data_IF_686925235845
#
_entry.id   IF_686925235845
#
_cell.length_a   1.000
_cell.length_b   1.000
_cell.length_c   1.000
_cell.angle_alpha   90.00
_cell.angle_beta   90.00
_cell.angle_gamma   90.00
#
_symmetry.space_group_name_H-M   'P 1'
#
loop_
_entity.id
_entity.type
_entity.pdbx_description
1 polymer ?
#
# COMPACT_ATOMS: atom_id res chain seq x y z
N UNK A 1 18.27 9.73 -14.64
CA UNK A 1 19.13 11.47 -14.66
C UNK A 1 18.75 12.42 -15.10
N UNK A 2 18.66 13.60 -14.10
CA UNK A 2 18.19 14.45 -14.35
C UNK A 2 18.18 15.29 -16.20
N UNK A 3 17.76 15.99 -16.39
CA UNK A 3 17.80 17.02 -17.61
C UNK A 3 18.76 18.00 -17.80
N UNK A 4 19.18 18.09 -16.63
CA UNK A 4 20.65 18.58 -16.37
C UNK A 4 21.87 18.08 -16.59
N UNK A 5 21.70 16.83 -17.29
CA UNK A 5 23.07 16.06 -17.47
C UNK A 5 23.51 16.24 -19.09
N UNK A 6 22.71 17.14 -19.62
CA UNK A 6 22.91 17.45 -20.87
C UNK A 6 24.17 18.52 -20.90
N UNK A 7 25.58 18.42 -21.85
CA UNK A 7 26.51 19.62 -21.79
C UNK A 7 25.79 20.69 -22.87
N UNK A 8 26.00 22.05 -22.31
CA UNK A 8 25.62 22.91 -22.91
C UNK A 8 25.74 22.95 -24.57
N UNK A 9 27.00 22.21 -24.62
CA UNK A 9 27.69 22.45 -26.48
C UNK A 9 26.59 21.16 -27.03
N UNK A 10 25.92 20.79 -26.78
CA UNK A 10 24.84 19.80 -27.42
C UNK A 10 23.96 20.26 -27.83
N UNK A 11 23.72 21.33 -27.47
CA UNK A 11 22.88 21.94 -27.69
C UNK A 11 22.47 23.79 -28.56
N UNK A 12 22.65 23.79 -29.94
CA UNK A 12 23.05 24.96 -30.74
C UNK A 12 21.69 25.62 -30.90
N UNK A 13 21.56 26.87 -30.47
CA UNK A 13 20.70 27.62 -30.93
C UNK A 13 18.93 27.33 -30.44
N UNK A 14 19.26 27.14 -28.60
CA UNK A 14 17.70 26.91 -28.46
C UNK A 14 16.65 28.54 -29.05
N UNK A 15 15.48 28.06 -28.88
CA UNK A 15 14.87 28.85 -29.05
C UNK A 15 14.26 29.40 -27.64
N UNK A 16 14.26 30.90 -27.79
CA UNK A 16 14.36 31.41 -26.77
C UNK A 16 13.16 32.24 -26.30
N UNK A 17 11.96 31.50 -27.20
CA UNK A 17 10.75 32.16 -26.94
C UNK A 17 10.09 30.82 -26.66
N UNK A 18 8.67 31.32 -26.20
CA UNK A 18 7.42 30.50 -25.71
C UNK A 18 6.95 30.03 -27.10
N UNK A 19 7.04 28.57 -27.32
CA UNK A 19 6.22 28.19 -28.15
C UNK A 19 4.61 27.82 -28.11
N UNK A 20 3.99 28.66 -29.07
CA UNK A 20 2.34 29.25 -28.44
C UNK A 20 1.57 29.28 -29.60
N UNK A 21 2.56 28.71 -31.19
CA UNK A 21 1.54 28.87 -32.53
C UNK A 21 1.31 30.20 -33.11
N UNK A 22 2.02 31.10 -32.45
CA UNK A 22 1.63 32.80 -33.30
C UNK A 22 2.84 32.91 -33.75
N UNK A 23 2.56 33.35 -35.42
CA UNK A 23 3.28 33.38 -36.34
C UNK A 23 4.72 34.67 -36.39
N UNK A 24 4.33 35.27 -34.86
CA UNK A 24 5.52 36.33 -34.72
C UNK A 24 6.84 35.21 -34.38
N UNK A 25 6.52 34.23 -33.99
CA UNK A 25 7.91 33.15 -33.64
C UNK A 25 8.33 32.51 -34.61
N UNK A 26 7.82 32.72 -35.83
CA UNK A 26 8.16 31.64 -36.78
C UNK A 26 10.00 31.63 -37.34
N UNK A 27 10.90 33.15 -37.20
CA UNK A 27 12.17 33.22 -37.69
C UNK A 27 12.72 32.10 -36.44
N UNK A 28 12.62 32.35 -35.01
CA UNK A 28 12.85 31.77 -33.83
C UNK A 28 12.62 30.27 -34.20
N UNK A 29 11.82 29.70 -34.75
CA UNK A 29 11.39 28.75 -35.13
C UNK A 29 12.13 27.97 -35.81
N UNK A 30 12.70 28.66 -37.07
CA UNK A 30 13.56 28.17 -38.05
C UNK A 30 14.86 27.71 -37.39
N UNK A 31 15.42 29.08 -36.81
CA UNK A 31 16.65 28.74 -36.28
C UNK A 31 16.98 27.86 -35.22
N UNK A 32 16.19 27.57 -34.51
CA UNK A 32 15.87 26.11 -33.67
C UNK A 32 15.86 24.69 -34.32
N UNK A 33 15.66 25.07 -35.65
CA UNK A 33 15.94 23.73 -36.34
C UNK A 33 14.00 23.12 -36.42
N UNK A 34 13.06 24.08 -35.95
CA UNK A 34 11.72 23.62 -35.73
C UNK A 34 11.03 24.50 -37.19
N UNK A 35 10.10 23.32 -37.79
CA UNK A 35 9.44 24.29 -39.10
C UNK A 35 7.90 24.02 -39.00
N UNK A 36 6.46 24.36 -39.26
CA UNK A 36 5.44 24.75 -39.22
C UNK A 36 5.24 23.54 -40.44
N UNK A 37 4.69 22.12 -40.04
CA UNK A 37 4.66 21.07 -40.75
C UNK A 37 2.90 21.51 -41.70
N UNK A 38 2.46 22.02 -40.50
CA UNK A 38 0.81 22.24 -40.34
C UNK A 38 0.20 23.39 -39.72
N UNK A 39 -1.17 23.62 -39.27
CA UNK A 39 -1.77 24.86 -39.46
C UNK A 39 -1.15 23.98 -37.37
N UNK A 40 -1.01 25.00 -36.41
CA UNK A 40 -0.89 23.97 -35.24
C UNK A 40 0.19 23.08 -34.83
N UNK A 41 1.03 22.57 -35.97
CA UNK A 41 1.96 21.27 -36.18
C UNK A 41 3.13 21.94 -36.43
N UNK A 42 4.03 21.34 -35.30
CA UNK A 42 5.13 21.78 -35.56
C UNK A 42 6.64 20.86 -35.13
N UNK A 43 7.51 20.61 -36.39
CA UNK A 43 8.07 19.85 -36.21
C UNK A 43 9.97 19.97 -35.81
N UNK A 44 10.62 19.61 -34.84
CA UNK A 44 11.49 19.84 -35.05
C UNK A 44 12.76 18.59 -35.32
N UNK A 45 13.60 18.81 -36.15
CA UNK A 45 14.63 18.33 -36.66
C UNK A 45 16.14 17.99 -36.15
N UNK A 46 16.58 18.89 -35.43
CA UNK A 46 17.35 18.70 -34.13
C UNK A 46 17.25 18.08 -33.00
N UNK A 47 18.79 17.66 -33.07
CA UNK A 47 18.71 16.24 -31.86
C UNK A 47 19.49 16.35 -31.52
N UNK A 48 19.78 16.94 -29.71
CA UNK A 48 18.89 17.45 -29.25
C UNK A 48 18.35 18.74 -29.57
N UNK A 49 17.18 18.71 -29.58
CA UNK A 49 16.31 20.35 -29.56
C UNK A 49 15.66 20.94 -28.12
N UNK A 50 15.98 22.34 -27.92
CA UNK A 50 15.72 23.25 -26.94
C UNK A 50 14.52 23.97 -27.14
N UNK A 51 14.01 24.11 -26.43
CA UNK A 51 13.24 25.83 -26.07
C UNK A 51 13.44 26.20 -24.54
N UNK A 52 13.67 27.40 -24.71
CA UNK A 52 14.30 28.13 -23.20
C UNK A 52 13.31 29.00 -22.79
N UNK A 53 12.45 29.35 -21.78
CA UNK A 53 11.57 30.29 -21.80
C UNK A 53 10.59 30.40 -20.59
N UNK A 54 10.02 31.44 -20.14
CA UNK A 54 9.34 31.52 -18.89
C UNK A 54 8.30 30.18 -18.49
N UNK A 55 7.57 30.05 -19.95
CA UNK A 55 6.67 28.82 -20.29
C UNK A 55 6.92 28.06 -21.46
N UNK A 56 7.79 27.11 -21.67
CA UNK A 56 8.63 26.49 -22.81
C UNK A 56 7.49 26.39 -24.13
N UNK A 57 6.76 25.55 -23.57
CA UNK A 57 5.02 25.78 -24.38
C UNK A 57 4.11 25.79 -24.00
N UNK A 58 2.97 26.92 -24.84
CA UNK A 58 2.32 27.41 -24.18
C UNK A 58 0.68 27.04 -25.38
N UNK A 59 -0.44 26.58 -24.77
CA UNK A 59 -1.65 26.30 -25.65
C UNK A 59 -2.19 26.93 -24.60
N UNK A 60 -2.15 28.45 -24.66
CA UNK A 60 -3.27 29.68 -24.30
C UNK A 60 -4.73 29.66 -25.49
N UNK A 61 -4.41 30.17 -26.55
CA UNK A 61 -4.91 30.38 -28.17
C UNK A 61 -5.40 29.45 -28.57
N UNK A 62 -4.17 28.40 -29.00
CA UNK A 62 -4.34 27.15 -30.10
C UNK A 62 -4.19 26.10 -28.97
N UNK A 63 -4.59 24.89 -30.01
CA UNK A 63 -4.51 23.68 -29.90
C UNK A 63 -2.65 23.65 -30.33
N UNK A 64 -1.73 22.85 -29.93
CA UNK A 64 -0.15 22.90 -30.63
C UNK A 64 -0.33 21.11 -30.36
N UNK A 65 0.51 20.63 -31.83
CA UNK A 65 0.74 19.70 -31.95
C UNK A 65 2.83 19.91 -32.17
N UNK A 66 3.52 18.99 -31.43
CA UNK A 66 4.77 19.18 -31.04
C UNK A 66 5.17 17.32 -31.45
N UNK A 67 6.34 17.89 -33.26
CA UNK A 67 7.04 16.63 -32.90
C UNK A 67 8.29 16.81 -33.06
N UNK A 68 9.22 15.69 -32.66
CA UNK A 68 10.49 15.89 -32.61
C UNK A 68 11.09 14.06 -32.86
N UNK A 69 12.31 14.30 -33.97
CA UNK A 69 12.29 13.02 -34.11
C UNK A 69 13.51 12.62 -32.83
N UNK A 70 14.29 13.28 -32.03
CA UNK A 70 15.21 12.99 -31.24
C UNK A 70 14.60 13.65 -29.91
N UNK A 71 15.54 13.76 -28.84
CA UNK A 71 15.23 14.78 -27.53
C UNK A 71 15.17 15.86 -27.69
N UNK A 72 13.69 16.19 -26.76
CA UNK A 72 13.75 18.02 -26.60
C UNK A 72 13.87 17.95 -25.60
N UNK A 73 14.28 19.19 -24.88
CA UNK A 73 14.55 19.80 -24.04
C UNK A 73 13.99 21.11 -23.63
N UNK A 74 12.95 21.18 -22.55
CA UNK A 74 12.10 22.15 -22.38
C UNK A 74 12.85 22.88 -20.74
N UNK A 75 13.75 23.68 -21.15
CA UNK A 75 13.74 24.70 -19.90
C UNK A 75 13.46 25.76 -19.82
N UNK A 76 12.38 25.41 -18.18
CA UNK A 76 11.41 26.53 -18.35
C UNK A 76 11.95 26.82 -16.94
N UNK A 77 11.41 28.57 -16.75
CA UNK A 77 11.72 29.22 -15.42
C UNK A 77 10.37 28.83 -14.78
N UNK A 78 8.89 29.37 -14.95
CA UNK A 78 7.73 29.04 -14.45
C UNK A 78 7.18 27.37 -14.55
N UNK A 79 6.93 27.09 -15.99
CA UNK A 79 6.01 25.78 -16.72
C UNK A 79 7.16 25.03 -17.92
N UNK A 80 6.98 24.08 -17.40
CA UNK A 80 7.78 23.53 -18.94
C UNK A 80 6.20 23.23 -20.01
N UNK A 81 5.32 23.06 -19.71
CA UNK A 81 4.07 23.15 -20.67
C UNK A 81 2.95 23.27 -19.74
N UNK A 82 2.29 24.29 -20.57
CA UNK A 82 0.77 25.02 -20.23
C UNK A 82 -0.59 24.31 -21.14
N UNK A 83 -1.67 24.06 -20.77
CA UNK A 83 -2.61 23.94 -21.46
C UNK A 83 -3.71 24.73 -20.66
N UNK A 84 -3.75 25.39 -21.58
CA UNK A 84 -5.11 26.34 -20.54
C UNK A 84 -6.21 26.44 -21.51
N UNK A 85 -7.32 25.92 -21.36
CA UNK A 85 -8.49 25.73 -22.48
C UNK A 85 -8.48 25.58 -24.14
N UNK A 86 -7.30 24.88 -24.00
CA UNK A 86 -6.53 24.27 -25.09
C UNK A 86 -5.85 23.13 -25.23
N UNK A 87 -5.34 22.06 -26.27
CA UNK A 87 -4.57 21.16 -25.93
C UNK A 87 -2.76 21.41 -26.24
N UNK A 88 -2.18 20.31 -25.51
CA UNK A 88 -0.99 19.79 -26.30
C UNK A 88 -0.60 18.58 -26.40
N UNK A 89 -0.14 18.23 -27.78
CA UNK A 89 0.17 16.67 -28.18
C UNK A 89 1.79 17.01 -28.62
N UNK A 90 2.56 16.10 -28.01
CA UNK A 90 4.08 16.12 -27.90
C UNK A 90 4.05 14.47 -28.43
N UNK A 91 4.95 14.16 -29.25
CA UNK A 91 5.75 12.93 -29.36
C UNK A 91 7.18 13.25 -29.52
N UNK A 92 8.03 12.67 -28.90
CA UNK A 92 9.19 13.17 -28.95
C UNK A 92 9.70 11.30 -28.70
N UNK A 93 11.39 11.16 -28.79
CA UNK A 93 11.65 9.67 -28.21
C UNK A 93 12.29 10.08 -26.91
N UNK A 94 12.71 11.17 -26.72
CA UNK A 94 12.97 11.77 -24.88
C UNK A 94 12.21 12.79 -24.96
N UNK A 95 11.65 13.77 -23.78
CA UNK A 95 11.01 14.95 -23.38
C UNK A 95 11.81 14.88 -21.96
N UNK A 96 12.87 16.19 -21.98
CA UNK A 96 13.40 16.52 -20.73
C UNK A 96 12.46 17.85 -20.32
N UNK A 97 12.25 18.43 -19.23
CA UNK A 97 11.55 18.80 -18.45
C UNK A 97 11.87 19.74 -17.87
N UNK A 98 12.85 20.97 -17.48
CA UNK A 98 13.00 21.22 -16.36
C UNK A 98 12.71 22.78 -16.25
N UNK A 99 11.95 22.81 -14.85
CA UNK A 99 11.50 23.57 -14.43
C UNK A 99 11.51 24.44 -13.00
N UNK A 100 12.98 24.06 -12.88
CA UNK A 100 13.52 23.62 -10.92
C UNK A 100 12.77 24.84 -9.72
N UNK A 101 12.26 25.52 -10.36
CA UNK A 101 11.24 26.51 -9.33
C UNK A 101 9.67 26.76 -9.70
N UNK A 102 9.65 25.89 -10.48
CA UNK A 102 8.37 25.82 -11.07
C UNK A 102 7.43 24.59 -11.52
N UNK A 103 7.08 24.68 -12.53
CA UNK A 103 6.16 23.49 -12.50
C UNK A 103 5.70 22.59 -13.86
N UNK A 104 6.51 21.50 -13.94
CA UNK A 104 6.89 20.85 -15.22
C UNK A 104 5.65 20.84 -16.75
N UNK A 105 4.56 20.12 -16.20
CA UNK A 105 3.35 20.63 -16.77
C UNK A 105 1.63 21.26 -15.97
N UNK A 106 1.30 22.32 -16.66
CA UNK A 106 0.17 22.27 -15.90
C UNK A 106 -0.94 22.19 -17.33
N UNK A 107 -2.10 21.32 -16.79
CA UNK A 107 -3.28 21.42 -17.93
C UNK A 107 -4.38 22.39 -16.88
N UNK A 108 -5.18 23.35 -17.62
CA UNK A 108 -6.47 23.81 -16.77
C UNK A 108 -7.02 23.53 -18.31
N UNK A 109 -8.59 22.89 -17.76
CA UNK A 109 -9.50 22.99 -18.97
C UNK A 109 -8.99 22.53 -20.71
N UNK A 110 -7.81 21.56 -20.57
CA UNK A 110 -7.61 21.19 -21.54
C UNK A 110 -6.56 19.77 -21.57
N UNK A 111 -6.01 19.20 -22.44
CA UNK A 111 -5.65 17.78 -22.68
C UNK A 111 -3.78 18.22 -22.73
N UNK A 112 -2.99 17.51 -21.98
CA UNK A 112 -1.46 17.51 -22.37
C UNK A 112 -1.31 15.95 -22.90
N UNK A 113 -0.85 15.06 -23.72
CA UNK A 113 -0.54 13.99 -24.35
C UNK A 113 0.69 14.17 -24.75
N UNK A 114 1.59 13.21 -24.02
CA UNK A 114 3.29 12.74 -24.17
C UNK A 114 3.37 11.55 -24.92
N UNK A 115 3.86 11.63 -26.02
CA UNK A 115 4.36 10.52 -26.37
C UNK A 115 5.61 9.66 -26.78
N UNK A 116 6.08 9.05 -25.62
CA UNK A 116 7.50 9.25 -25.04
C UNK A 116 7.77 9.00 -23.79
N UNK A 117 9.21 8.40 -23.82
CA UNK A 117 9.70 8.73 -22.68
C UNK A 117 10.30 10.05 -21.96
N UNK A 118 9.37 10.53 -20.65
CA UNK A 118 9.60 11.82 -20.23
C UNK A 118 10.16 11.80 -18.98
N UNK A 119 11.02 12.77 -18.98
CA UNK A 119 11.95 13.54 -17.38
C UNK A 119 11.72 14.25 -17.21
N UNK A 120 11.22 14.47 -15.80
CA UNK A 120 11.17 15.68 -15.22
C UNK A 120 11.38 16.06 -14.19
N UNK A 121 12.22 17.34 -14.14
CA UNK A 121 12.89 17.93 -12.73
C UNK A 121 12.62 19.28 -12.30
N UNK A 122 11.77 19.29 -11.24
CA UNK A 122 10.95 20.58 -10.70
C UNK A 122 10.31 20.66 -9.61
N UNK A 123 10.28 22.47 -9.37
CA UNK A 123 9.40 21.94 -7.75
C UNK A 123 8.02 21.26 -7.61
N UNK A 124 7.56 21.43 -8.97
CA UNK A 124 6.17 20.57 -9.30
C UNK A 124 6.18 19.65 -10.47
N UNK A 125 5.75 18.78 -10.27
CA UNK A 125 5.60 17.79 -11.61
C UNK A 125 5.13 18.07 -12.66
N UNK A 126 3.12 17.39 -12.73
CA UNK A 126 2.25 18.06 -13.09
C UNK A 126 1.36 17.99 -12.31
N UNK A 127 0.64 19.08 -12.91
CA UNK A 127 -0.84 19.67 -11.75
C UNK A 127 -1.74 19.33 -13.25
N UNK A 128 -2.61 18.81 -12.84
CA UNK A 128 -3.77 18.84 -13.98
C UNK A 128 -5.40 19.48 -12.94
N UNK A 129 -6.41 20.44 -13.44
CA UNK A 129 -7.02 21.19 -12.83
C UNK A 129 -8.39 21.56 -13.72
N UNK A 130 -9.30 21.61 -13.29
CA UNK A 130 -10.41 22.12 -14.25
C UNK A 130 -11.16 21.01 -15.23
N UNK A 131 -11.17 19.96 -14.60
CA UNK A 131 -11.24 19.04 -15.53
C UNK A 131 -11.02 18.43 -16.74
N UNK A 132 -9.11 18.74 -16.74
CA UNK A 132 -8.28 18.12 -17.49
C UNK A 132 -7.43 17.18 -17.38
N UNK A 133 -6.85 16.73 -18.64
CA UNK A 133 -6.15 15.21 -18.40
C UNK A 133 -5.10 15.58 -19.19
N UNK A 134 -4.14 14.71 -18.26
CA UNK A 134 -2.06 14.35 -19.27
C UNK A 134 -2.55 13.39 -19.31
N UNK A 135 -1.68 12.74 -20.11
CA UNK A 135 -1.38 11.18 -20.19
C UNK A 135 0.03 11.37 -20.66
N UNK A 136 1.15 10.12 -19.74
CA UNK A 136 2.29 10.27 -20.64
C UNK A 136 2.17 8.25 -20.84
N UNK A 137 2.50 8.01 -22.08
CA UNK A 137 2.53 6.51 -22.65
C UNK A 137 4.02 5.59 -22.45
N UNK A 138 4.91 7.32 -22.54
CA UNK A 138 6.44 6.47 -22.62
C UNK A 138 6.85 6.36 -20.96
N UNK A 139 7.90 6.26 -20.58
CA UNK A 139 8.23 5.70 -19.25
C UNK A 139 8.29 7.39 -18.90
N UNK A 140 7.93 7.54 -17.28
CA UNK A 140 7.91 8.58 -16.95
C UNK A 140 9.09 9.28 -15.53
N UNK A 141 9.77 9.72 -15.94
CA UNK A 141 11.00 9.63 -14.44
C UNK A 141 10.54 11.08 -14.15
N UNK A 142 10.02 11.43 -13.00
CA UNK A 142 9.55 12.96 -12.19
C UNK A 142 10.49 12.62 -10.98
N UNK A 143 11.24 13.81 -11.53
CA UNK A 143 11.45 13.79 -9.58
C UNK A 143 11.18 15.45 -9.13
N UNK A 144 10.46 15.94 -8.29
CA UNK A 144 10.01 17.18 -7.59
C UNK A 144 10.22 17.39 -6.35
N UNK A 145 10.79 18.71 -5.78
CA UNK A 145 10.72 18.47 -5.40
C UNK A 145 9.65 18.64 -3.74
N UNK A 146 8.54 19.19 -4.04
CA UNK A 146 7.48 19.08 -3.29
C UNK A 146 6.39 18.06 -3.92
N UNK A 147 5.53 18.42 -5.06
CA UNK A 147 4.44 17.70 -5.42
C UNK A 147 4.56 17.12 -7.11
N UNK A 148 4.83 15.85 -7.38
CA UNK A 148 5.36 14.85 -8.26
C UNK A 148 3.97 14.97 -8.94
N UNK A 149 2.66 14.75 -8.64
CA UNK A 149 1.89 15.08 -9.38
C UNK A 149 0.29 14.93 -8.69
N UNK A 150 -0.51 16.31 -8.89
CA UNK A 150 -1.63 16.57 -8.59
C UNK A 150 -2.95 16.72 -9.33
N UNK A 151 -3.74 15.58 -9.09
CA UNK A 151 -5.51 16.10 -10.51
C UNK A 151 -6.12 16.37 -9.05
N UNK A 152 -6.80 17.61 -9.46
CA UNK A 152 -7.86 18.56 -9.14
C UNK A 152 -9.39 18.52 -9.94
N UNK A 153 -10.03 18.41 -9.00
CA UNK A 153 -11.22 18.99 -9.59
C UNK A 153 -11.57 18.15 -10.98
N UNK A 154 -12.23 16.78 -10.54
CA UNK A 154 -12.37 16.05 -12.12
C UNK A 154 -11.01 15.97 -12.84
N UNK A 155 -10.22 16.27 -12.99
CA UNK A 155 -8.97 15.79 -13.69
C UNK A 155 -8.51 14.68 -13.64
N UNK A 156 -7.91 14.04 -14.49
CA UNK A 156 -7.28 13.12 -14.59
C UNK A 156 -5.69 13.10 -15.26
N UNK A 157 -4.99 12.59 -14.21
CA UNK A 157 -3.49 12.40 -14.70
C UNK A 157 -3.12 10.74 -14.87
N UNK A 158 -2.74 10.18 -16.15
CA UNK A 158 -2.46 9.07 -16.35
C UNK A 158 -1.16 8.68 -16.85
N UNK A 159 -0.32 7.49 -16.19
CA UNK A 159 1.41 6.96 -16.58
C UNK A 159 0.93 5.91 -16.66
N UNK A 160 1.42 5.11 -17.98
CA UNK A 160 0.83 4.37 -18.38
C UNK A 160 2.11 3.36 -18.52
N UNK A 161 3.72 3.78 -18.46
CA UNK A 161 4.29 2.77 -18.56
C UNK A 161 5.13 2.61 -17.84
N UNK A 162 5.18 2.70 -16.81
CA UNK A 162 6.54 2.89 -15.73
C UNK A 162 7.49 3.72 -15.38
N UNK A 163 8.43 4.30 -14.64
CA UNK A 163 9.27 5.34 -14.49
C UNK A 163 9.62 5.42 -12.98
N UNK A 164 9.88 6.47 -12.58
CA UNK A 164 10.57 6.94 -11.55
C UNK A 164 10.29 7.77 -11.03
N UNK A 165 9.22 7.61 -9.54
CA UNK A 165 7.99 9.49 -9.16
C UNK A 165 8.79 9.60 -8.10
N UNK A 166 9.22 10.56 -8.06
CA UNK A 166 9.83 11.05 -6.52
C UNK A 166 9.18 12.59 -5.95
N UNK A 167 8.30 12.09 -4.71
CA UNK A 167 7.56 13.95 -4.35
C UNK A 167 6.41 13.20 -3.87
N UNK A 168 5.48 14.24 -3.47
CA UNK A 168 3.91 13.56 -3.57
C UNK A 168 2.95 13.32 -4.50
N UNK A 169 2.50 12.54 -4.42
CA UNK A 169 1.62 12.11 -5.19
C UNK A 169 -0.38 12.11 -4.54
N UNK A 170 -0.70 13.37 -5.30
CA UNK A 170 -2.48 13.52 -4.93
C UNK A 170 -3.15 13.90 -6.12
N UNK A 171 -4.53 13.07 -5.36
CA UNK A 171 -5.57 13.20 -5.91
C UNK A 171 -6.50 13.87 -5.13
N UNK A 172 -6.88 15.24 -5.68
CA UNK A 172 -7.62 16.28 -4.80
C UNK A 172 -8.76 16.06 -5.43
N UNK A 173 -9.92 15.77 -4.94
CA UNK A 173 -11.05 15.66 -6.50
C UNK A 173 -10.66 15.36 -8.04
N UNK A 174 -9.68 15.03 -8.02
CA UNK A 174 -9.32 14.35 -9.46
C UNK A 174 -8.91 13.21 -9.41
N UNK A 175 -8.28 12.29 -10.47
CA UNK A 175 -8.26 10.64 -10.82
C UNK A 175 -6.71 10.66 -11.19
N UNK A 176 -6.08 9.75 -10.48
CA UNK A 176 -4.20 9.94 -10.67
C UNK A 176 -4.32 8.10 -10.82
N UNK A 177 -4.01 7.55 -12.00
CA UNK A 177 -3.77 5.98 -12.42
C UNK A 177 -1.92 6.10 -13.01
N UNK A 178 -1.45 5.18 -12.41
CA UNK A 178 0.01 4.69 -12.50
C UNK A 178 -0.14 3.19 -13.28
N UNK A 179 0.95 2.76 -13.60
CA UNK A 179 1.58 1.32 -13.75
C UNK A 179 2.12 1.49 -14.09
N UNK A 180 3.13 -0.01 -13.09
CA UNK A 180 4.58 -0.26 -13.09
C UNK A 180 5.41 0.79 -12.62
N UNK A 181 4.86 2.04 -11.86
CA UNK A 181 6.06 2.95 -11.45
C UNK A 181 6.44 2.65 -10.07
N UNK A 182 8.00 3.47 -10.39
CA UNK A 182 8.50 3.11 -8.61
C UNK A 182 8.02 4.69 -7.85
N UNK A 183 7.49 4.87 -6.96
CA UNK A 183 6.95 5.84 -6.31
C UNK A 183 7.58 6.03 -4.97
N UNK A 184 8.58 7.29 -4.32
CA UNK A 184 8.86 7.46 -3.19
C UNK A 184 8.00 8.90 -2.45
N UNK A 185 7.35 8.98 -1.98
CA UNK A 185 7.26 10.39 -0.94
C UNK A 185 5.14 9.61 -0.54
N UNK A 186 4.86 10.79 -0.17
CA UNK A 186 3.28 11.02 0.44
C UNK A 186 2.63 10.41 -0.80
N UNK A 187 1.56 9.92 0.00
CA UNK A 187 0.45 9.55 -1.54
C UNK A 187 -0.97 9.39 -0.67
N UNK A 188 -1.69 10.61 -1.49
CA UNK A 188 -2.85 11.07 -0.73
C UNK A 188 -4.34 11.00 -1.72
N UNK A 189 -5.41 10.80 -1.16
CA UNK A 189 -6.84 11.59 -2.05
C UNK A 189 -7.26 12.02 -1.00
N UNK A 190 -8.46 12.95 -1.76
CA UNK A 190 -9.06 14.00 -0.62
C UNK A 190 -9.96 14.23 -1.62
N UNK A 191 -11.32 14.82 -1.40
CA UNK A 191 -12.36 15.59 -1.93
C UNK A 191 -12.84 14.78 -3.12
N UNK A 192 -13.33 13.55 -2.31
CA UNK A 192 -13.74 12.52 -3.25
C UNK A 192 -13.30 12.15 -4.84
N UNK A 193 -11.64 12.13 -4.56
CA UNK A 193 -10.28 11.60 -5.35
C UNK A 193 -10.40 10.61 -5.47
N UNK A 194 -9.73 9.96 -6.72
CA UNK A 194 -9.34 8.31 -6.69
C UNK A 194 -8.27 8.42 -7.32
N UNK A 195 -7.21 7.34 -6.63
CA UNK A 195 -5.73 7.07 -6.86
C UNK A 195 -5.73 5.46 -7.35
N UNK A 196 -5.11 5.14 -8.10
CA UNK A 196 -4.90 3.94 -8.33
C UNK A 196 -3.59 3.62 -9.48
N UNK A 197 -2.75 2.88 -8.40
CA UNK A 197 -1.88 2.04 -9.14
C UNK A 197 -1.44 0.77 -8.65
N UNK A 198 -0.98 0.63 -10.26
CA UNK A 198 -0.85 -0.91 -10.41
C UNK A 198 0.41 -1.49 -10.42
N UNK A 199 1.14 -2.35 -10.32
CA UNK A 199 2.35 -2.96 -9.92
C UNK A 199 2.96 -1.72 -9.59
N UNK A 200 4.58 -1.77 -10.12
CA UNK A 200 5.49 -1.18 -9.17
C UNK A 200 5.89 -1.41 -7.61
N UNK A 201 6.40 -0.40 -7.78
CA UNK A 201 6.96 -0.06 -5.88
C UNK A 201 6.51 1.17 -5.28
N UNK A 202 6.37 1.02 -4.65
CA UNK A 202 6.02 2.42 -3.11
C UNK A 202 6.64 2.41 -2.10
N UNK A 203 7.55 3.47 -1.89
CA UNK A 203 8.37 3.99 -0.36
C UNK A 203 7.34 5.03 0.21
N UNK A 204 6.75 5.06 0.88
CA UNK A 204 6.09 5.77 1.96
C UNK A 204 5.57 5.73 2.86
N UNK A 205 6.13 7.36 3.83
CA UNK A 205 5.67 7.15 5.46
C UNK A 205 4.30 7.82 5.26
N UNK A 206 3.83 7.60 4.48
CA UNK A 206 2.37 7.91 4.38
C UNK A 206 1.42 7.74 3.26
N UNK A 207 0.52 6.76 3.40
CA UNK A 207 -0.34 6.52 2.32
C UNK A 207 -2.01 6.64 3.00
N UNK A 208 -2.82 7.70 2.69
CA UNK A 208 -3.78 7.96 3.46
C UNK A 208 -5.10 8.89 1.97
N UNK A 209 -5.74 8.15 2.50
CA UNK A 209 -6.81 8.65 2.11
C UNK A 209 -7.88 8.73 2.59
N UNK A 210 -8.58 10.52 2.52
CA UNK A 210 -9.39 11.20 3.37
C UNK A 210 -10.88 11.94 2.64
N UNK A 211 -11.85 11.78 3.58
CA UNK A 211 -12.98 12.84 3.07
C UNK A 211 -13.78 11.87 2.28
N UNK A 212 -15.37 11.86 2.24
CA UNK A 212 -16.59 11.43 1.80
C UNK A 212 -16.17 11.14 0.36
N UNK A 213 -16.33 9.82 -0.41
CA UNK A 213 -16.10 9.24 -1.37
C UNK A 213 -14.41 9.16 -2.03
N UNK A 214 -13.48 9.56 -1.13
CA UNK A 214 -12.03 9.69 -1.63
C UNK A 214 -12.10 8.02 -1.66
N UNK A 215 -11.07 7.76 -2.58
CA UNK A 215 -11.06 6.22 -2.68
C UNK A 215 -9.61 5.79 -3.08
N UNK A 216 -8.49 5.03 -2.46
CA UNK A 216 -7.36 4.51 -3.05
C UNK A 216 -7.48 3.00 -3.41
N UNK A 217 -6.40 2.43 -4.29
CA UNK A 217 -6.42 1.02 -4.87
C UNK A 217 -5.00 0.84 -5.06
N UNK A 218 -4.30 -0.07 -4.51
CA UNK A 218 -3.17 0.05 -5.04
C UNK A 218 -3.06 -1.67 -4.95
N UNK A 219 -2.80 -2.15 -6.20
CA UNK A 219 -2.60 -3.66 -6.45
C UNK A 219 -1.32 -3.81 -7.35
N UNK A 220 -0.66 -4.89 -7.15
CA UNK A 220 0.09 -6.01 -7.37
C UNK A 220 1.44 -5.25 -7.26
N UNK A 221 1.84 -4.21 -6.51
CA UNK A 221 3.45 -3.77 -6.63
C UNK A 221 3.97 -4.58 -5.27
N UNK A 222 5.39 -3.58 -4.93
CA UNK A 222 5.95 -4.20 -4.09
C UNK A 222 6.09 -2.78 -3.13
N UNK A 223 5.98 -3.06 -1.96
CA UNK A 223 5.29 -1.97 -0.59
C UNK A 223 6.35 -1.74 0.43
N UNK A 224 6.62 -0.49 0.47
CA UNK A 224 7.22 -0.73 1.91
C UNK A 224 6.64 0.71 2.50
N UNK A 225 5.45 0.95 3.05
CA UNK A 225 4.77 2.18 3.72
C UNK A 225 4.68 1.81 5.45
N UNK A 226 5.12 3.02 5.68
CA UNK A 226 4.75 3.25 7.18
C UNK A 226 3.46 3.16 7.72
N UNK A 227 2.84 3.76 7.26
CA UNK A 227 1.38 3.98 7.49
C UNK A 227 0.05 3.78 6.46
N UNK A 228 -0.70 3.11 6.59
CA UNK A 228 -1.99 3.02 5.41
C UNK A 228 -3.15 3.83 6.40
N UNK A 229 -3.43 4.74 6.45
CA UNK A 229 -5.16 5.06 6.51
C UNK A 229 -5.68 5.54 5.76
N UNK A 230 -7.09 5.48 6.33
CA UNK A 230 -8.36 5.70 5.42
C UNK A 230 -8.94 6.72 6.45
N UNK A 231 -9.70 7.74 6.45
CA UNK A 231 -10.41 8.92 7.50
C UNK A 231 -11.40 9.60 6.75
N UNK A 232 -12.45 9.65 7.37
CA UNK A 232 -13.64 10.95 7.12
C UNK A 232 -13.97 10.38 6.48
N UNK A 233 -14.64 9.22 5.81
CA UNK A 233 -15.35 8.28 5.02
C UNK A 233 -15.51 8.23 4.01
N UNK A 234 -13.76 7.76 3.98
CA UNK A 234 -12.61 7.26 2.88
C UNK A 234 -12.88 5.91 2.24
N UNK A 235 -12.30 5.16 1.68
CA UNK A 235 -12.00 3.48 1.58
C UNK A 235 -10.42 3.72 0.68
N UNK A 236 -9.64 2.60 1.32
CA UNK A 236 -8.59 2.27 0.82
C UNK A 236 -8.44 0.73 0.29
N UNK A 237 -8.14 0.40 -0.56
CA UNK A 237 -7.71 -0.99 -0.83
C UNK A 237 -6.32 -1.27 -0.78
N UNK A 238 -5.80 -2.41 -0.78
CA UNK A 238 -3.78 -2.78 -0.95
C UNK A 238 -4.42 -4.33 -1.29
N UNK A 239 -3.57 -4.84 -1.86
CA UNK A 239 -3.18 -6.10 -2.78
C UNK A 239 -1.85 -6.60 -3.28
N UNK A 240 -0.97 -7.16 -2.30
CA UNK A 240 0.25 -6.91 -2.50
C UNK A 240 0.87 -8.20 -3.81
N UNK A 241 1.68 -7.67 -4.23
CA UNK A 241 2.44 -9.06 -5.01
C UNK A 241 3.44 -9.93 -4.39
N UNK A 242 2.55 -10.78 -4.66
CA UNK A 242 3.22 -11.98 -3.90
C UNK A 242 4.20 -12.55 -4.24
N UNK A 243 5.24 -12.31 -5.23
CA UNK A 243 6.88 -12.24 -5.16
C UNK A 243 7.46 -11.71 -5.21
N UNK A 244 7.12 -10.12 -4.28
CA UNK A 244 7.83 -9.14 -3.80
C UNK A 244 7.93 -8.98 -2.80
N UNK A 245 8.65 -8.34 -2.22
CA UNK A 245 8.39 -7.75 -0.52
C UNK A 245 7.95 -6.97 -0.48
N UNK A 246 7.28 -7.09 0.23
CA UNK A 246 5.83 -6.22 1.16
C UNK A 246 6.54 -6.07 2.81
N UNK A 247 6.37 -5.16 2.95
CA UNK A 247 6.26 -4.46 4.65
C UNK A 247 5.31 -3.44 4.99
N UNK A 248 3.92 -3.18 5.66
CA UNK A 248 3.65 -2.49 6.28
C UNK A 248 3.82 -2.33 7.35
N UNK A 249 3.69 -0.84 8.54
CA UNK A 249 4.15 -0.86 9.65
C UNK A 249 3.05 -0.29 10.51
N UNK A 250 1.71 -0.28 9.79
CA UNK A 250 0.50 -0.31 10.34
C UNK A 250 -0.27 0.15 9.72
N UNK A 251 -1.63 0.14 10.12
CA UNK A 251 -3.12 0.21 9.25
C UNK A 251 -3.66 0.91 10.51
N UNK A 252 -4.97 2.14 9.88
CA UNK A 252 -5.38 2.79 10.77
C UNK A 252 -6.55 3.29 10.09
N UNK A 253 -8.08 2.83 10.50
CA UNK A 253 -8.96 3.17 9.61
C UNK A 253 -10.07 4.38 10.43
N UNK A 254 -10.18 5.39 10.49
CA UNK A 254 -11.38 6.07 11.15
C UNK A 254 -12.64 6.07 11.20
N UNK A 255 -13.34 6.62 11.64
CA UNK A 255 -15.08 6.09 11.70
C UNK A 255 -15.48 6.62 10.79
N UNK A 256 -16.27 5.56 9.65
CA UNK A 256 -17.18 5.43 9.14
C UNK A 256 -15.70 5.01 7.37
N UNK A 257 -14.78 4.90 8.07
CA UNK A 257 -14.10 5.09 6.55
C UNK A 257 -13.20 3.14 6.96
N UNK A 258 -12.92 2.89 6.01
CA UNK A 258 -12.47 1.63 5.21
C UNK A 258 -11.06 1.41 4.64
N UNK A 259 -10.42 0.48 5.46
CA UNK A 259 -9.24 -0.47 5.06
C UNK A 259 -9.10 -1.87 4.75
N UNK A 260 -9.19 -2.12 3.32
CA UNK A 260 -8.95 -3.33 2.82
C UNK A 260 -7.42 -4.02 2.58
N UNK A 261 -6.63 -4.79 3.04
CA UNK A 261 -5.35 -5.37 2.92
C UNK A 261 -5.54 -6.67 3.15
N UNK A 262 -5.04 -7.45 2.12
CA UNK A 262 -4.10 -8.62 1.77
C UNK A 262 -3.23 -8.72 0.95
N UNK A 263 -2.13 -9.12 2.34
CA UNK A 263 -1.29 -9.71 2.31
C UNK A 263 -0.60 -11.26 1.59
N UNK A 264 0.01 -11.53 1.14
CA UNK A 264 0.01 -12.96 0.57
C UNK A 264 1.64 -13.41 -0.33
N UNK A 265 2.79 -14.31 0.24
CA UNK A 265 3.91 -14.17 0.00
C UNK A 265 4.72 -14.71 1.45
N UNK A 266 5.54 -15.16 1.09
CA UNK A 266 6.46 -15.62 2.13
C UNK A 266 7.37 -14.15 2.68
N UNK A 267 7.60 -13.31 1.47
CA UNK A 267 8.32 -12.25 1.48
C UNK A 267 7.13 -10.79 2.03
N UNK A 268 5.93 -11.01 2.41
CA UNK A 268 4.51 -10.33 2.96
C UNK A 268 4.53 -10.13 4.32
N UNK A 269 4.66 -8.77 5.06
CA UNK A 269 4.38 -8.90 6.63
C UNK A 269 3.57 -7.38 6.79
N UNK A 270 2.84 -7.22 7.32
CA UNK A 270 2.28 -6.56 8.58
C UNK A 270 2.98 -6.37 9.77
N UNK A 271 3.92 -5.32 9.98
CA UNK A 271 4.48 -5.32 11.16
C UNK A 271 4.29 -4.08 11.68
N UNK A 272 3.09 -4.14 12.61
CA UNK A 272 2.43 -3.27 12.96
C UNK A 272 1.33 -3.09 13.31
N UNK A 273 0.35 -2.47 14.04
CA UNK A 273 -0.80 -2.75 14.88
C UNK A 273 -2.44 -2.09 14.05
N UNK A 274 -3.33 -2.91 14.20
CA UNK A 274 -4.26 -2.03 13.42
C UNK A 274 -4.98 -0.82 14.54
N UNK A 275 -5.32 0.11 14.03
CA UNK A 275 -5.78 0.89 15.14
C UNK A 275 -7.26 1.67 14.39
N UNK A 276 -7.89 2.44 15.29
CA UNK A 276 -9.38 3.13 15.00
C UNK A 276 -10.11 2.62 15.39
N UNK A 277 -11.03 3.25 14.70
CA UNK A 277 -12.75 2.61 15.19
C UNK A 277 -13.27 2.53 13.61
N UNK A 278 -13.08 2.57 12.69
CA UNK A 278 -13.50 2.45 11.18
C UNK A 278 -13.47 0.80 10.93
N UNK A 279 -13.38 0.67 9.71
CA UNK A 279 -13.64 -1.17 9.18
C UNK A 279 -12.16 -1.48 8.10
N UNK A 280 -11.94 -2.35 9.02
CA UNK A 280 -10.64 -2.91 8.38
C UNK A 280 -11.06 -4.30 7.88
N UNK A 281 -10.89 -4.75 6.98
CA UNK A 281 -10.71 -5.92 6.16
C UNK A 281 -9.33 -6.63 6.30
N UNK A 282 -8.55 -7.52 6.78
CA UNK A 282 -7.21 -8.01 6.93
C UNK A 282 -7.12 -9.35 6.49
N UNK A 283 -6.50 -9.67 5.68
CA UNK A 283 -5.99 -10.90 4.60
C UNK A 283 -4.89 -10.99 5.05
N UNK A 284 -4.16 -12.27 5.65
CA UNK A 284 -3.01 -13.31 5.83
C UNK A 284 -2.83 -14.32 5.27
N UNK A 285 -2.59 -14.46 3.79
CA UNK A 285 -2.87 -15.88 3.42
C UNK A 285 -1.27 -16.09 2.59
N UNK A 286 -1.03 -17.05 2.26
CA UNK A 286 0.08 -17.94 1.55
C UNK A 286 1.34 -17.66 2.56
N UNK A 287 1.84 -18.09 3.48
CA UNK A 287 3.11 -17.84 4.33
C UNK A 287 3.49 -16.00 4.71
N UNK A 288 2.38 -14.99 4.15
CA UNK A 288 2.64 -13.92 4.91
C UNK A 288 2.23 -13.75 6.17
N UNK A 289 2.91 -12.88 6.99
CA UNK A 289 3.04 -12.96 8.39
C UNK A 289 2.10 -11.37 8.83
N UNK A 290 1.77 -11.38 10.28
CA UNK A 290 1.20 -10.57 10.82
C UNK A 290 1.93 -9.90 12.07
N UNK A 291 2.91 -9.46 12.84
CA UNK A 291 3.08 -9.11 13.95
C UNK A 291 2.65 -7.94 14.24
N UNK A 292 1.73 -7.77 15.11
CA UNK A 292 1.15 -6.95 15.91
C UNK A 292 -0.37 -7.22 16.96
N UNK A 293 -1.15 -6.07 16.95
CA UNK A 293 -2.38 -6.03 17.58
C UNK A 293 -3.05 -5.32 17.08
N UNK A 294 -4.58 -5.66 17.54
CA UNK A 294 -5.72 -4.91 16.95
C UNK A 294 -6.48 -4.36 18.60
N UNK A 295 -6.39 -2.47 18.40
CA UNK A 295 -7.45 -1.91 19.24
C UNK A 295 -8.92 -1.96 18.35
N UNK A 296 -8.89 -2.18 17.16
CA UNK A 296 -10.07 -2.00 16.71
C UNK A 296 -11.05 -3.22 16.68
N UNK A 297 -11.47 -2.67 17.32
CA UNK A 297 -13.44 -3.64 17.51
C UNK A 297 -14.31 -3.41 15.98
N UNK A 298 -13.90 -2.71 15.26
CA UNK A 298 -14.50 -3.33 13.93
C UNK A 298 -13.47 -3.92 12.99
N UNK A 299 -12.96 -4.52 13.36
CA UNK A 299 -11.66 -5.36 11.97
C UNK A 299 -11.60 -6.93 12.13
N UNK A 300 -11.84 -7.10 10.85
CA UNK A 300 -12.07 -8.47 10.24
C UNK A 300 -10.92 -8.66 10.09
N UNK A 301 -10.24 -10.18 10.71
CA UNK A 301 -9.21 -10.73 10.37
C UNK A 301 -9.00 -12.05 9.78
N UNK A 302 -8.44 -12.69 8.22
CA UNK A 302 -8.36 -13.83 8.28
C UNK A 302 -6.93 -14.20 8.04
N UNK A 303 -6.89 -15.07 9.14
CA UNK A 303 -5.13 -15.57 9.10
C UNK A 303 -5.27 -16.92 8.45
N UNK A 304 -4.64 -17.41 7.18
CA UNK A 304 -4.19 -18.80 6.73
C UNK A 304 -2.77 -18.61 6.96
N UNK A 305 -1.90 -17.74 7.15
CA UNK A 305 -1.15 -18.02 7.80
C UNK A 305 -0.28 -18.14 9.07
N UNK A 306 0.15 -16.85 9.32
CA UNK A 306 0.95 -16.91 10.89
C UNK A 306 0.42 -15.23 11.23
N UNK A 307 -0.01 -14.77 12.43
CA UNK A 307 0.03 -13.70 13.43
C UNK A 307 1.16 -13.99 14.50
N UNK A 308 1.43 -13.43 14.88
CA UNK A 308 2.56 -13.37 16.02
C UNK A 308 1.42 -12.02 16.68
N UNK A 309 1.10 -12.22 17.49
CA UNK A 309 -0.21 -11.42 18.22
C UNK A 309 1.14 -10.45 19.41
N UNK A 310 1.06 -9.43 19.37
CA UNK A 310 1.77 -8.94 19.99
C UNK A 310 1.59 -8.07 21.58
N UNK A 311 0.09 -8.22 21.85
CA UNK A 311 -0.40 -7.56 22.95
C UNK A 311 -2.07 -7.92 23.29
N UNK A 312 -2.80 -7.41 23.77
CA UNK A 312 -4.08 -7.02 23.92
C UNK A 312 -5.00 -7.07 22.64
N UNK A 313 -5.76 -7.35 22.44
CA UNK A 313 -6.57 -7.60 21.19
C UNK A 313 -7.95 -7.17 21.05
N UNK A 314 -8.44 -6.17 19.89
CA UNK A 314 -10.22 -6.37 19.78
C UNK A 314 -10.27 -6.80 18.54
N UNK A 315 -10.87 -7.70 17.76
CA UNK A 315 -11.47 -8.16 16.29
C UNK A 315 -12.49 -8.51 16.34
N UNK A 316 -13.73 -7.74 15.60
CA UNK A 316 -14.58 -7.77 15.36
C UNK A 316 -15.60 -9.52 14.86
N UNK A 317 -14.45 -9.87 13.85
CA UNK A 317 -14.08 -11.27 13.21
C UNK A 317 -13.17 -12.06 13.11
N UNK A 318 -12.35 -13.29 13.18
CA UNK A 318 -11.73 -13.38 13.14
C UNK A 318 -12.00 -14.96 12.51
N UNK A 319 -11.08 -15.16 11.31
CA UNK A 319 -11.50 -16.50 10.16
C UNK A 319 -9.92 -17.18 10.25
N UNK A 320 -10.10 -18.28 9.52
CA UNK A 320 -8.83 -18.96 8.67
C UNK A 320 -8.38 -20.10 9.52
N UNK A 321 -7.36 -20.54 8.98
CA UNK A 321 -7.07 -22.35 9.26
C UNK A 321 -5.15 -21.62 9.61
N UNK A 322 -4.52 -20.72 9.49
CA UNK A 322 -3.05 -20.56 10.19
C UNK A 322 -2.87 -20.82 11.70
N UNK A 323 -1.93 -20.08 12.04
CA UNK A 323 -1.34 -19.97 13.52
C UNK A 323 -1.57 -18.42 13.91
N UNK A 324 -1.49 -18.49 15.03
CA UNK A 324 -1.69 -17.35 16.18
C UNK A 324 -0.42 -17.84 17.10
N UNK A 325 0.32 -16.90 16.90
CA UNK A 325 1.33 -16.99 18.11
C UNK A 325 1.11 -16.11 19.60
N UNK A 326 0.85 -16.64 20.26
CA UNK A 326 0.47 -16.25 21.82
C UNK A 326 1.32 -15.86 22.62
N UNK A 327 2.60 -15.96 22.48
CA UNK A 327 3.75 -16.50 23.08
C UNK A 327 4.38 -14.79 23.46
N UNK A 328 3.80 -14.06 23.15
CA UNK A 328 4.45 -12.42 23.54
C UNK A 328 3.51 -11.55 23.80
N UNK A 329 2.22 -12.22 23.74
CA UNK A 329 1.39 -11.44 24.33
C UNK A 329 0.92 -10.36 25.79
N UNK A 330 2.19 -11.13 26.96
CA UNK A 330 1.79 -10.71 28.07
C UNK A 330 0.47 -11.15 28.38
N UNK A 331 0.09 -10.18 29.55
CA UNK A 331 -1.34 -10.57 30.57
C UNK A 331 -2.43 -9.57 29.66
N UNK A 332 -3.62 -9.93 30.17
CA UNK A 332 -4.89 -9.03 29.37
C UNK A 332 -5.68 -10.23 28.68
N UNK A 333 -6.30 -9.25 27.36
CA UNK A 333 -7.10 -10.33 26.41
C UNK A 333 -7.09 -10.08 25.04
N UNK A 334 -7.22 -11.37 24.67
CA UNK A 334 -7.23 -11.20 22.58
C UNK A 334 -9.36 -11.54 22.68
N UNK A 335 -10.02 -10.73 22.33
CA UNK A 335 -11.29 -10.53 22.03
C UNK A 335 -11.69 -10.67 21.01
N UNK A 336 -12.46 -11.86 20.62
CA UNK A 336 -12.87 -12.14 18.94
C UNK A 336 -14.49 -11.92 19.51
N UNK A 337 -14.99 -11.14 18.54
CA UNK A 337 -16.58 -11.12 18.15
C UNK A 337 -17.27 -11.88 17.74
N UNK A 338 -16.27 -12.90 16.41
CA UNK A 338 -17.64 -13.64 15.99
C UNK A 338 -16.17 -14.66 15.41
N UNK A 339 -16.09 -16.05 15.95
CA UNK A 339 -15.05 -16.66 15.10
C UNK A 339 -15.60 -17.73 14.00
N UNK A 340 -14.81 -17.95 13.02
CA UNK A 340 -15.14 -19.17 11.89
C UNK A 340 -13.55 -19.34 11.41
N UNK A 341 -13.32 -20.55 12.29
CA UNK A 341 -11.77 -20.76 11.76
C UNK A 341 -11.40 -22.01 12.43
N UNK A 342 -10.02 -23.02 11.48
CA UNK A 342 -9.81 -23.45 11.75
C UNK A 342 -8.10 -23.35 13.09
N UNK A 343 -8.15 -22.56 13.51
CA UNK A 343 -6.90 -21.93 14.09
C UNK A 343 -5.96 -22.67 15.01
N UNK A 344 -4.82 -22.69 15.36
CA UNK A 344 -3.66 -22.81 16.09
C UNK A 344 -3.41 -21.83 16.76
N UNK A 345 -3.73 -22.26 17.85
CA UNK A 345 -3.15 -21.00 19.10
C UNK A 345 -1.73 -21.79 19.89
N UNK A 346 -0.70 -20.91 19.63
CA UNK A 346 0.67 -21.15 20.45
C UNK A 346 1.08 -20.71 21.36
N UNK A 347 0.98 -21.40 22.27
CA UNK A 347 1.45 -20.89 23.97
C UNK A 347 2.40 -21.22 24.62
N UNK A 348 3.49 -20.51 25.13
CA UNK A 348 4.41 -20.76 26.11
C UNK A 348 4.36 -21.05 27.67
N UNK A 349 5.04 -21.67 28.18
CA UNK A 349 4.89 -21.88 29.84
C UNK A 349 6.41 -21.93 30.03
N UNK A 350 6.27 -21.65 31.20
CA UNK A 350 7.72 -21.07 32.25
C UNK A 350 8.08 -22.78 32.64
N UNK A 351 10.18 -22.85 31.70
CA UNK A 351 10.08 -24.38 31.63
C UNK A 351 10.68 -24.89 33.35
N UNK A 352 10.62 -24.17 33.88
CA UNK A 352 10.70 -24.20 35.78
C UNK A 352 9.26 -24.73 36.13
N UNK A 353 8.24 -24.12 35.82
CA UNK A 353 6.92 -24.71 36.45
C UNK A 353 6.10 -24.46 35.33
N UNK A 354 6.02 -25.23 34.40
CA UNK A 354 5.20 -25.81 33.32
C UNK A 354 3.67 -25.75 33.06
N UNK A 355 3.14 -25.76 34.62
CA UNK A 355 2.04 -25.24 35.05
C UNK A 355 1.05 -23.49 34.86
N UNK A 356 2.43 -22.52 34.95
CA UNK A 356 2.68 -21.53 34.09
C UNK A 356 2.42 -20.87 33.01
N UNK A 357 1.64 -21.17 32.82
CA UNK A 357 1.03 -20.80 31.06
C UNK A 357 1.36 -19.25 30.79
N UNK A 358 2.13 -18.44 30.08
CA UNK A 358 2.29 -17.50 29.67
C UNK A 358 1.33 -16.95 28.28
N UNK A 359 1.05 -15.74 28.45
CA UNK A 359 0.21 -15.50 27.16
C UNK A 359 -1.47 -14.54 27.51
N UNK A 360 -2.09 -14.11 26.96
CA UNK A 360 -3.39 -13.53 27.23
C UNK A 360 -4.39 -14.55 27.30
N UNK A 361 -5.38 -14.71 27.36
CA UNK A 361 -6.50 -15.25 27.48
C UNK A 361 -7.01 -15.14 25.74
N UNK A 362 -7.46 -15.45 25.40
CA UNK A 362 -7.75 -15.73 23.91
C UNK A 362 -9.63 -16.09 24.17
N UNK A 363 -10.93 -14.64 24.15
CA UNK A 363 -11.96 -14.85 24.36
C UNK A 363 -12.36 -14.90 22.96
N UNK A 364 -13.98 -15.69 22.88
CA UNK A 364 -14.43 -15.48 22.06
C UNK A 364 -16.08 -15.54 22.21
N UNK A 365 -16.71 -14.57 21.27
CA UNK A 365 -17.97 -14.21 22.54
C UNK A 365 -18.92 -15.32 21.27
N UNK A 366 -19.04 -15.92 19.97
CA UNK A 366 -19.95 -16.17 19.22
C UNK A 366 -18.91 -17.23 18.44
N UNK A 367 -19.11 -18.16 17.95
CA UNK A 367 -18.62 -18.97 16.87
C UNK A 367 -19.47 -19.56 16.23
N UNK A 368 -19.46 -19.46 14.46
CA UNK A 368 -19.77 -20.26 13.46
C UNK A 368 -19.60 -22.15 13.78
N UNK A 369 -20.85 -22.50 13.31
CA UNK A 369 -20.90 -24.34 13.17
C UNK A 369 -19.71 -24.82 12.43
N UNK A 370 -19.20 -25.27 13.42
CA UNK A 370 -17.99 -26.17 12.61
C UNK A 370 -16.48 -25.79 12.78
N UNK A 371 -16.91 -24.51 13.82
CA UNK A 371 -15.42 -24.29 14.16
C UNK A 371 -14.61 -24.91 15.13
N UNK A 372 -13.08 -24.58 15.03
CA UNK A 372 -12.36 -25.28 15.56
C UNK A 372 -11.17 -24.48 16.10
N UNK A 373 -10.68 -24.91 17.63
CA UNK A 373 -9.05 -23.65 17.97
C UNK A 373 -8.36 -24.75 18.58
N UNK A 374 -7.34 -25.46 17.92
CA UNK A 374 -6.28 -26.40 18.43
C UNK A 374 -5.05 -25.33 19.15
N UNK A 375 -5.16 -25.71 20.40
CA UNK A 375 -4.02 -24.72 21.35
C UNK A 375 -2.44 -25.94 21.27
N UNK A 376 -1.58 -25.36 21.74
CA UNK A 376 -0.75 -25.88 21.13
C UNK A 376 0.53 -25.43 22.36
N UNK A 377 1.18 -25.99 23.31
CA UNK A 377 1.92 -25.43 24.36
C UNK A 377 3.29 -26.84 23.97
N UNK A 378 4.78 -26.36 24.17
CA UNK A 378 6.16 -27.23 24.22
C UNK A 378 5.84 -28.65 25.48
N UNK A 379 6.84 -29.38 25.60
CA UNK A 379 6.55 -30.51 26.40
C UNK A 379 8.22 -29.68 27.80
N UNK A 380 8.75 -29.27 27.29
CA UNK A 380 10.11 -28.75 28.13
C UNK A 380 10.05 -28.30 29.44
N UNK A 381 10.43 -28.64 30.69
CA UNK A 381 9.97 -28.99 31.74
C UNK A 381 9.47 -30.24 32.42
N UNK A 382 8.95 -30.87 31.26
CA UNK A 382 7.71 -31.89 31.74
C UNK A 382 8.67 -33.35 31.87
N UNK A 383 9.81 -33.21 31.66
CA UNK A 383 11.02 -34.25 32.09
C UNK A 383 10.43 -35.75 31.09
N UNK A 384 10.87 -35.39 29.68
CA UNK A 384 10.56 -36.27 28.93
C UNK A 384 11.37 -37.51 28.75
N UNK A 385 11.07 -38.82 28.92
CA UNK A 385 12.29 -39.75 28.29
C UNK A 385 11.17 -40.58 27.60
N UNK A 386 12.05 -41.06 26.23
CA UNK A 386 11.81 -41.73 25.26
C UNK A 386 10.43 -40.94 24.33
N UNK A 387 10.33 -39.76 24.33
CA UNK A 387 9.37 -39.31 23.99
C UNK A 387 7.68 -39.17 24.89
N UNK A 388 7.75 -39.35 25.64
CA UNK A 388 6.92 -39.04 26.98
C UNK A 388 7.00 -38.64 28.06
N UNK A 389 6.20 -37.96 28.38
CA UNK A 389 6.24 -36.98 29.68
C UNK A 389 6.68 -37.92 30.57
N UNK A 390 7.32 -37.80 31.78
CA UNK A 390 7.47 -38.64 32.85
C UNK A 390 6.17 -38.29 34.13
N UNK A 391 5.65 -37.69 33.87
CA UNK A 391 4.97 -36.46 35.28
C UNK A 391 3.49 -36.77 34.86
N UNK A 392 2.93 -37.43 34.67
CA UNK A 392 1.36 -37.32 34.42
C UNK A 392 0.08 -36.55 34.95
N UNK A 393 0.43 -36.25 36.45
CA UNK A 393 0.00 -34.94 36.86
C UNK A 393 0.43 -33.61 36.15
N UNK A 394 1.55 -33.22 35.91
CA UNK A 394 1.97 -32.44 35.52
C UNK A 394 1.53 -31.80 34.11
N UNK A 395 1.38 -33.24 33.44
CA UNK A 395 0.94 -33.19 32.10
C UNK A 395 -0.58 -32.84 32.30
N UNK A 396 -1.14 -33.60 33.24
CA UNK A 396 -2.61 -33.05 33.15
C UNK A 396 -2.68 -31.56 33.54
N UNK A 397 -2.14 -30.87 34.82
CA UNK A 397 -2.00 -29.45 35.06
C UNK A 397 -1.47 -28.62 34.19
N UNK A 398 -0.72 -29.15 33.19
CA UNK A 398 -0.37 -27.93 32.25
C UNK A 398 -1.23 -28.11 31.06
N UNK A 399 -1.81 -29.24 30.70
CA UNK A 399 -3.20 -29.27 29.49
C UNK A 399 -4.02 -28.58 29.77
N UNK A 400 -4.60 -28.57 31.57
CA UNK A 400 -5.80 -27.55 32.14
C UNK A 400 -5.20 -26.10 31.93
N UNK A 401 -3.61 -25.72 32.23
CA UNK A 401 -3.45 -24.25 32.38
C UNK A 401 -3.77 -23.73 31.00
N UNK A 402 -3.37 -24.64 29.86
CA UNK A 402 -3.40 -24.24 28.31
C UNK A 402 -4.88 -23.80 28.08
N UNK A 403 -5.64 -24.92 28.38
CA UNK A 403 -6.96 -25.05 28.61
C UNK A 403 -8.16 -23.89 28.63
N UNK A 404 -7.15 -23.40 29.71
CA UNK A 404 -7.75 -22.18 30.61
C UNK A 404 -7.87 -20.53 30.20
N UNK A 405 -6.99 -20.90 28.80
CA UNK A 405 -6.98 -19.92 27.62
C UNK A 405 -7.69 -19.53 26.91
N UNK A 406 -8.22 -20.27 26.81
CA UNK A 406 -9.31 -19.89 25.79
C UNK A 406 -11.28 -20.24 26.69
N UNK A 407 -11.80 -18.82 25.94
CA UNK A 407 -12.70 -18.39 26.86
C UNK A 407 -13.80 -18.61 25.74
N UNK A 408 -14.91 -19.04 25.88
CA UNK A 408 -16.26 -19.37 24.76
C UNK A 408 -17.45 -18.72 25.36
N UNK A 409 -17.99 -17.57 25.30
CA UNK A 409 -19.13 -16.77 26.09
C UNK A 409 -20.21 -16.66 25.68
N UNK A 410 -20.48 -18.05 24.19
CA UNK A 410 -21.55 -18.20 23.96
C UNK A 410 -21.80 -19.66 24.60
N UNK A 411 -21.63 -20.60 24.96
CA UNK A 411 -21.48 -21.57 25.69
C UNK A 411 -22.41 -21.33 26.85
N UNK A 412 -22.72 -20.47 27.37
CA UNK A 412 -23.66 -20.26 28.26
C UNK A 412 -24.73 -19.97 28.25
N UNK A 413 -24.82 -19.60 26.86
CA UNK A 413 -26.42 -19.49 26.09
C UNK A 413 -26.85 -20.55 25.55
N UNK A 414 -25.84 -21.67 25.30
CA UNK A 414 -26.23 -23.08 25.10
C UNK A 414 -25.64 -23.39 23.79
N UNK A 415 -25.22 -22.69 23.05
CA UNK A 415 -23.93 -22.60 21.57
C UNK A 415 -22.79 -23.38 21.57
N UNK A 416 -22.95 -24.52 21.25
CA UNK A 416 -21.83 -25.32 20.91
C UNK A 416 -20.94 -25.54 19.53
N UNK A 417 -21.04 -24.22 18.99
CA UNK A 417 -20.27 -24.56 17.95
C UNK A 417 -19.20 -24.64 18.12
N UNK A 418 -18.63 -24.44 18.96
CA UNK A 418 -16.94 -24.52 19.28
C UNK A 418 -16.35 -25.39 19.62
N UNK A 419 -15.69 -26.16 18.73
CA UNK A 419 -14.44 -27.35 19.47
C UNK A 419 -13.17 -26.97 18.98
N UNK A 420 -12.65 -28.16 20.22
CA UNK A 420 -11.02 -27.72 20.11
C UNK A 420 -10.09 -28.86 20.95
N UNK A 421 -8.96 -29.20 20.62
CA UNK A 421 -7.91 -29.64 21.55
C UNK A 421 -6.87 -28.54 21.95
N UNK A 422 -6.17 -29.42 23.09
CA UNK A 422 -5.15 -28.67 23.74
C UNK A 422 -4.09 -29.90 23.81
N UNK A 423 -2.79 -29.22 23.52
CA UNK A 423 -2.35 -30.12 22.94
C UNK A 423 -0.25 -30.07 23.95
N UNK A 424 0.11 -31.11 23.61
CA UNK A 424 1.81 -30.92 23.92
C UNK A 424 2.48 -31.12 23.22
N UNK A 425 3.57 -30.92 22.12
CA UNK A 425 4.03 -30.76 21.22
C UNK A 425 5.48 -31.09 22.27
N UNK A 426 6.60 -31.91 21.30
CA UNK A 426 7.87 -32.10 21.97
C UNK A 426 8.81 -31.05 21.58
N UNK A 427 8.57 -30.24 20.85
CA UNK A 427 8.86 -28.54 20.49
C UNK A 427 7.99 -28.07 19.51
N UNK A 428 8.00 -26.51 19.84
CA UNK A 428 7.70 -25.66 19.32
C UNK A 428 8.50 -24.86 18.36
N UNK A 429 8.74 -24.97 16.86
CA UNK A 429 9.17 -23.63 16.26
C UNK A 429 8.11 -22.75 16.19
N UNK A 430 7.88 -21.49 15.73
CA UNK A 430 7.45 -20.45 15.52
C UNK A 430 6.07 -20.57 14.73
N UNK A 431 6.10 -21.78 14.36
CA UNK A 431 4.94 -22.19 13.07
C UNK A 431 4.02 -23.21 13.15
N UNK A 432 4.95 -24.36 14.20
CA UNK A 432 3.90 -25.57 14.07
C UNK A 432 4.84 -26.48 15.09
N UNK A 433 4.41 -27.37 15.71
CA UNK A 433 5.19 -28.41 16.55
C UNK A 433 5.28 -29.81 15.56
N UNK A 434 6.47 -29.92 16.16
CA UNK A 434 7.50 -30.93 15.77
C UNK A 434 6.78 -32.16 15.77
N UNK A 435 6.42 -32.29 17.28
CA UNK A 435 5.39 -33.76 17.69
C UNK A 435 4.89 -33.47 18.77
N UNK A 436 3.43 -34.63 18.61
CA UNK A 436 2.87 -34.84 19.85
C UNK A 436 2.79 -35.80 20.19
N UNK A 437 3.01 -35.14 22.19
CA UNK A 437 2.92 -35.68 23.33
C UNK A 437 1.75 -36.46 23.83
N UNK A 438 0.81 -35.22 23.95
CA UNK A 438 -0.32 -35.42 24.28
C UNK A 438 -1.51 -34.95 24.24
N UNK A 439 -2.42 -34.92 23.69
CA UNK A 439 -3.94 -34.46 23.58
C UNK A 439 -4.67 -34.53 24.56
N UNK A 440 -5.80 -33.62 24.61
CA UNK A 440 -6.92 -33.32 25.40
C UNK A 440 -8.08 -32.92 24.70
N UNK A 441 -9.27 -33.52 24.09
CA UNK A 441 -10.08 -32.42 23.51
C UNK A 441 -10.89 -31.39 24.43
N UNK A 442 -10.68 -30.17 24.00
CA UNK A 442 -11.53 -29.13 24.74
C UNK A 442 -12.97 -29.34 24.92
N UNK A 443 -13.18 -28.88 26.34
CA UNK A 443 -14.49 -29.79 27.49
C UNK A 443 -15.21 -28.07 28.04
N UNK A 444 -15.98 -27.47 27.27
CA UNK A 444 -16.84 -26.25 27.66
C UNK A 444 -17.83 -26.24 28.63
N UNK A 445 -17.33 -26.04 29.82
CA UNK A 445 -18.57 -26.00 31.20
C UNK A 445 -18.71 -25.32 31.53
N UNK A 446 -18.31 -24.11 31.47
CA UNK A 446 -18.28 -22.91 32.12
C UNK A 446 -17.90 -21.72 31.41
N UNK A 447 -18.06 -22.04 30.36
CA UNK A 447 -17.07 -21.05 29.12
C UNK A 447 -15.76 -20.92 28.45
N UNK A 448 -14.89 -21.25 29.83
CA UNK A 448 -13.77 -21.34 29.98
C UNK A 448 -13.12 -23.42 29.22
N UNK A 449 -11.71 -23.71 29.12
CA UNK A 449 -11.49 -24.89 28.45
C UNK A 449 -10.90 -25.40 29.93
N UNK A 450 -11.33 -26.51 30.37
CA UNK A 450 -11.41 -27.37 31.10
C UNK A 450 -10.96 -28.98 30.57
N UNK A 451 -10.48 -29.87 31.07
CA UNK A 451 -9.95 -31.03 30.83
C UNK A 451 -10.56 -31.61 32.24
#
# INVERSE_FOLDING_TARGET
TPATDIPDEQIINPMKQTMDGSASSEKAYTDAGIYKAAENTYRFTKDPAEIQADTAISAGTKDLKVNAEGRLVLAAKDRGILAESHNVDITAKTLDVMAANGTAVTAGNGTVKIHGNTRMESRDGIKAQNGSTVTIDGRSDITAEDTAIEALGNSKVSLTNGGTIKGKIRAAGGRVETKDVEAKGDIQTSGAGFLSMTGGKIESGRVEAEGTGSSMALRRGEYNIEKLKADNGSSLTLINNPDKKTEIKGIEAGTGSSVSATLEGEKAALIGDITGTGEVELTIGNKARWEGKSNNGNADVTVDSIWKNTGETKLRKLSGSGTVDMTQTGEGKTEIGEYNGTLTLVYAHDNATPVNMKGNEFRIQKAKAGSKVRMLTDSEGLNTSSGKAADKNLVSETLNALANKLYYEAYKSGEKNLAGTVEIAESLTSQSATKRLETMTYKAGTGQGQY
#
